data_IF_634060521599
#
_entry.id   IF_634060521599
#
_cell.length_a   1.000
_cell.length_b   1.000
_cell.length_c   1.000
_cell.angle_alpha   90.00
_cell.angle_beta   90.00
_cell.angle_gamma   90.00
#
_symmetry.space_group_name_H-M   'P 1'
#
loop_
_entity.id
_entity.type
_entity.pdbx_description
1 polymer ?
#
# COMPACT_ATOMS: atom_id res chain seq x y z
N UNK A 1 -26.80 1.40 51.81
CA UNK A 1 -28.20 1.78 52.26
C UNK A 1 -29.39 2.84 51.07
N UNK A 2 -30.18 2.11 50.93
CA UNK A 2 -31.64 2.91 49.80
C UNK A 2 -31.04 3.70 48.88
N UNK A 3 -31.49 3.81 47.77
CA UNK A 3 -32.85 2.98 47.41
C UNK A 3 -33.22 3.95 45.69
N UNK A 4 -33.58 3.08 45.20
CA UNK A 4 -34.80 3.26 44.44
C UNK A 4 -34.94 3.14 42.99
N UNK A 5 -35.36 1.84 42.61
CA UNK A 5 -36.12 1.23 41.43
C UNK A 5 -37.22 2.04 41.03
N UNK A 6 -37.86 2.12 39.76
CA UNK A 6 -38.81 1.69 39.52
C UNK A 6 -39.09 0.67 38.04
N UNK A 7 -40.35 -0.11 38.47
CA UNK A 7 -40.22 -1.01 37.20
C UNK A 7 -41.47 -0.50 36.31
N UNK A 8 -41.55 -1.07 35.00
CA UNK A 8 -42.76 -1.16 34.14
C UNK A 8 -42.46 -1.90 32.88
N UNK A 9 -42.59 -3.46 32.82
CA UNK A 9 -44.03 -4.39 32.37
C UNK A 9 -44.23 -3.59 30.90
N UNK A 10 -43.59 -4.73 30.21
CA UNK A 10 -44.22 -6.20 29.28
C UNK A 10 -44.75 -5.62 27.60
N UNK A 11 -44.93 -5.97 27.39
CA UNK A 11 -45.32 -6.45 25.83
C UNK A 11 -44.89 -6.67 24.55
N UNK A 12 -44.62 -7.29 23.84
CA UNK A 12 -44.92 -9.10 23.55
C UNK A 12 -44.23 -9.49 22.48
N UNK A 13 -44.19 -11.21 22.82
CA UNK A 13 -44.59 -11.81 21.35
C UNK A 13 -44.46 -11.14 19.95
N UNK A 14 -43.62 -12.02 19.05
CA UNK A 14 -43.95 -13.15 18.55
C UNK A 14 -42.46 -13.93 17.45
N UNK A 15 -42.28 -14.88 17.58
CA UNK A 15 -41.70 -16.09 17.11
C UNK A 15 -42.31 -16.31 15.58
N UNK A 16 -41.43 -16.77 14.37
CA UNK A 16 -41.67 -17.63 13.36
C UNK A 16 -40.96 -17.02 12.21
N UNK A 17 -39.36 -17.72 12.15
CA UNK A 17 -39.52 -18.98 10.88
C UNK A 17 -40.08 -18.24 9.78
N UNK A 18 -39.08 -18.38 8.54
CA UNK A 18 -39.16 -19.00 7.01
C UNK A 18 -38.20 -18.92 6.76
N UNK A 19 -38.33 -20.43 6.24
CA UNK A 19 -37.31 -21.97 5.97
C UNK A 19 -37.06 -21.12 4.16
N UNK A 20 -35.76 -22.25 3.83
CA UNK A 20 -35.75 -21.88 2.48
C UNK A 20 -34.35 -20.86 1.78
N UNK A 21 -33.12 -21.56 1.09
CA UNK A 21 -33.44 -22.29 -0.06
C UNK A 21 -31.59 -22.89 0.20
N UNK A 22 -31.37 -23.88 0.88
CA UNK A 22 -29.70 -24.41 1.03
C UNK A 22 -29.25 -24.40 -0.75
N UNK A 23 -28.61 -23.19 -0.90
CA UNK A 23 -27.55 -23.49 -1.84
C UNK A 23 -26.48 -24.23 -0.86
N UNK A 24 -25.80 -25.75 -1.46
CA UNK A 24 -24.89 -25.95 -0.84
C UNK A 24 -23.97 -25.36 -1.98
N UNK A 25 -22.73 -24.40 -1.38
CA UNK A 25 -21.48 -24.47 -2.52
C UNK A 25 -20.29 -24.94 -1.25
N UNK A 26 -20.57 -25.91 -2.73
CA UNK A 26 -19.36 -27.02 -2.08
C UNK A 26 -17.93 -25.81 -1.94
N UNK A 27 -17.93 -25.86 -0.40
CA UNK A 27 -16.34 -25.54 -0.05
C UNK A 27 -15.73 -26.57 -0.22
N UNK A 28 -15.20 -26.92 -1.44
CA UNK A 28 -14.26 -27.60 -1.49
C UNK A 28 -12.95 -27.16 -2.12
N UNK A 29 -11.77 -27.36 -0.73
CA UNK A 29 -10.61 -27.25 -1.18
C UNK A 29 -9.87 -25.96 -0.39
N UNK A 30 -10.60 -25.22 0.15
CA UNK A 30 -9.51 -23.89 0.42
C UNK A 30 -8.71 -24.22 2.15
N UNK A 31 -9.43 -25.17 2.72
CA UNK A 31 -8.97 -25.06 4.35
C UNK A 31 -7.82 -25.92 4.44
N UNK A 32 -7.35 -26.72 2.95
CA UNK A 32 -6.47 -27.66 3.45
C UNK A 32 -4.53 -27.05 3.12
N UNK A 33 -4.70 -25.55 2.60
CA UNK A 33 -3.43 -25.49 1.91
C UNK A 33 -2.81 -24.32 2.75
N UNK A 34 -2.87 -23.78 4.30
CA UNK A 34 -2.12 -23.18 4.73
C UNK A 34 -1.01 -23.99 5.32
N UNK A 35 -0.01 -24.16 4.48
CA UNK A 35 1.48 -24.80 5.32
C UNK A 35 1.69 -24.32 6.87
N UNK A 36 1.53 -25.19 7.57
CA UNK A 36 1.80 -24.65 8.72
C UNK A 36 2.99 -23.71 9.04
N UNK A 37 2.88 -23.10 9.37
CA UNK A 37 4.19 -22.18 8.88
C UNK A 37 5.09 -22.26 9.65
N UNK A 38 4.47 -21.84 11.02
CA UNK A 38 5.52 -22.45 11.99
C UNK A 38 6.30 -23.63 12.45
N UNK A 39 5.45 -24.42 12.17
CA UNK A 39 6.44 -25.73 11.81
C UNK A 39 7.35 -25.86 10.94
N UNK A 40 6.84 -25.35 9.56
CA UNK A 40 7.67 -26.00 8.01
C UNK A 40 8.74 -24.55 8.64
N UNK A 41 8.47 -23.89 8.69
CA UNK A 41 10.10 -23.04 8.68
C UNK A 41 10.82 -22.84 9.98
N UNK A 42 10.64 -23.68 11.23
CA UNK A 42 11.51 -24.61 12.28
C UNK A 42 11.84 -25.33 11.93
N UNK A 43 12.08 -26.02 10.90
CA UNK A 43 12.86 -27.62 10.55
C UNK A 43 14.24 -27.45 10.11
N UNK A 44 15.18 -28.34 10.10
CA UNK A 44 16.70 -27.91 9.30
C UNK A 44 16.76 -27.32 7.99
N UNK A 45 17.57 -27.29 7.21
CA UNK A 45 17.72 -26.77 6.21
C UNK A 45 17.42 -27.56 4.99
N UNK A 46 18.07 -28.83 5.10
CA UNK A 46 17.33 -29.37 4.26
C UNK A 46 15.79 -29.71 4.15
N UNK A 47 15.39 -29.76 5.19
CA UNK A 47 14.08 -30.37 5.37
C UNK A 47 12.61 -29.26 4.93
N UNK A 48 13.60 -28.02 4.97
CA UNK A 48 13.14 -26.79 4.27
C UNK A 48 12.76 -26.65 2.69
N UNK A 49 14.07 -27.31 2.19
CA UNK A 49 14.41 -26.95 0.78
C UNK A 49 13.57 -28.08 0.19
N UNK A 50 13.79 -29.20 1.20
CA UNK A 50 12.70 -29.97 0.45
C UNK A 50 11.13 -29.75 0.55
N UNK A 51 10.83 -29.35 1.61
CA UNK A 51 9.50 -28.76 1.42
C UNK A 51 8.79 -27.50 0.40
N UNK A 52 10.27 -27.02 0.50
CA UNK A 52 9.65 -26.27 -0.45
C UNK A 52 9.73 -26.09 -2.16
N UNK A 53 10.67 -27.11 -1.89
CA UNK A 53 11.09 -27.75 -3.62
C UNK A 53 12.20 -26.98 -4.21
N UNK A 54 13.00 -26.58 -3.30
CA UNK A 54 14.21 -25.27 -3.65
C UNK A 54 15.78 -25.74 -3.29
N UNK A 55 16.49 -25.00 -3.76
CA UNK A 55 18.14 -25.19 -3.45
C UNK A 55 18.81 -24.06 -3.10
N UNK A 56 20.07 -24.27 -2.50
CA UNK A 56 20.90 -23.33 -2.29
C UNK A 56 20.95 -22.19 -3.38
N UNK A 57 21.04 -23.27 -4.76
CA UNK A 57 21.46 -22.94 -5.94
C UNK A 57 20.32 -21.88 -6.57
N UNK A 58 19.18 -21.58 -6.04
CA UNK A 58 18.06 -20.81 -6.51
C UNK A 58 17.20 -21.84 -7.28
N UNK A 59 16.04 -20.63 -8.39
CA UNK A 59 15.29 -21.48 -8.97
C UNK A 59 15.53 -21.39 -10.49
N UNK A 60 14.80 -22.71 -11.23
CA UNK A 60 14.57 -22.06 -12.72
C UNK A 60 14.07 -21.22 -13.46
N UNK A 61 14.01 -19.86 -14.27
CA UNK A 61 12.72 -19.52 -14.39
C UNK A 61 11.64 -20.01 -15.11
N UNK A 62 11.52 -21.44 -15.47
CA UNK A 62 10.76 -22.20 -15.42
C UNK A 62 9.30 -22.29 -14.77
N UNK A 63 10.22 -22.99 -13.44
CA UNK A 63 9.55 -22.92 -12.23
C UNK A 63 9.07 -21.83 -11.38
N UNK A 64 9.67 -20.77 -11.56
CA UNK A 64 9.58 -19.72 -10.57
C UNK A 64 8.07 -18.89 -11.74
N UNK A 65 8.08 -18.76 -12.53
CA UNK A 65 6.48 -18.79 -13.71
C UNK A 65 5.64 -19.83 -12.98
N UNK A 66 5.64 -20.56 -13.12
CA UNK A 66 4.80 -21.63 -12.76
C UNK A 66 4.08 -21.54 -11.92
N UNK A 67 5.26 -21.47 -10.49
CA UNK A 67 4.70 -20.74 -8.81
C UNK A 67 4.37 -19.40 -9.04
N UNK A 68 4.57 -18.64 -9.80
CA UNK A 68 4.07 -17.18 -9.94
C UNK A 68 2.24 -17.35 -10.40
N UNK A 69 2.21 -18.48 -11.46
CA UNK A 69 0.87 -18.62 -12.28
C UNK A 69 -0.02 -19.19 -10.86
N UNK A 70 0.40 -19.99 -10.30
CA UNK A 70 -0.31 -21.03 -9.65
C UNK A 70 -0.46 -19.72 -8.24
N UNK A 71 0.30 -19.49 -7.29
CA UNK A 71 0.24 -18.63 -6.11
C UNK A 71 -0.12 -17.59 -5.74
N UNK A 72 0.51 -16.52 -7.50
CA UNK A 72 -0.06 -15.26 -7.75
C UNK A 72 1.56 -14.24 -7.46
N UNK A 73 1.26 -13.20 -7.46
CA UNK A 73 2.58 -11.87 -7.24
C UNK A 73 2.95 -11.92 -5.68
N UNK A 74 3.69 -11.07 -5.30
CA UNK A 74 4.07 -10.84 -4.21
C UNK A 74 4.07 -9.53 -3.71
N UNK A 75 2.58 -9.37 -3.38
CA UNK A 75 1.72 -8.04 -3.67
C UNK A 75 0.92 -8.07 -1.65
N UNK A 76 1.09 -7.46 -1.19
CA UNK A 76 0.08 -7.59 0.08
C UNK A 76 -1.38 -7.58 0.53
N UNK A 77 -1.68 -6.52 -1.19
CA UNK A 77 -2.78 -5.83 -1.49
C UNK A 77 -3.16 -6.03 -2.82
N UNK A 78 -3.71 -7.41 -3.37
CA UNK A 78 -4.68 -7.16 -4.37
C UNK A 78 -6.04 -6.63 -4.38
N UNK A 79 -5.07 -5.39 -4.95
CA UNK A 79 -6.24 -4.36 -5.40
C UNK A 79 -6.88 -4.74 -6.57
N UNK A 80 -8.37 -5.45 -6.56
CA UNK A 80 -8.97 -6.37 -7.84
C UNK A 80 -8.91 -5.26 -8.27
N UNK A 81 -8.04 -4.98 -9.52
CA UNK A 81 -8.26 -4.00 -11.09
C UNK A 81 -9.56 -4.27 -11.36
N UNK A 82 -10.49 -2.89 -11.06
CA UNK A 82 -11.82 -3.03 -11.81
C UNK A 82 -11.77 -3.22 -13.19
N UNK A 83 -12.41 -4.85 -13.47
CA UNK A 83 -12.32 -5.04 -15.03
C UNK A 83 -12.58 -3.70 -15.65
N UNK A 84 -12.47 -3.49 -17.20
CA UNK A 84 -12.41 -2.49 -18.06
C UNK A 84 -13.81 -2.57 -17.98
N UNK A 85 -14.70 -3.52 -18.17
CA UNK A 85 -16.38 -3.63 -18.31
C UNK A 85 -16.78 -3.06 -17.47
N UNK A 86 -16.72 -3.03 -15.96
CA UNK A 86 -17.25 -2.38 -14.86
C UNK A 86 -16.30 -1.17 -14.76
N UNK A 87 -15.81 -0.68 -15.42
CA UNK A 87 -14.66 0.77 -15.42
C UNK A 87 -16.09 1.74 -16.41
N UNK A 88 -16.04 1.09 -18.06
CA UNK A 88 -17.00 1.31 -18.83
C UNK A 88 -18.45 1.49 -17.89
N UNK A 89 -19.43 0.57 -17.08
CA UNK A 89 -20.76 0.66 -16.47
C UNK A 89 -20.42 1.71 -15.51
N UNK A 90 -19.53 2.03 -14.94
CA UNK A 90 -19.25 3.19 -14.03
C UNK A 90 -19.45 4.46 -14.92
N UNK A 91 -18.57 4.75 -16.06
CA UNK A 91 -19.04 5.62 -16.75
C UNK A 91 -20.09 5.94 -17.28
N UNK A 92 -21.20 5.04 -17.45
CA UNK A 92 -22.24 4.89 -18.05
C UNK A 92 -23.43 5.21 -16.80
N UNK A 93 -23.08 4.93 -15.29
CA UNK A 93 -23.87 5.47 -14.36
C UNK A 93 -23.83 6.60 -13.77
N UNK A 94 -23.18 7.51 -14.58
CA UNK A 94 -23.41 9.00 -14.87
C UNK A 94 -24.80 9.32 -15.01
N UNK A 95 -25.32 10.18 -13.46
CA UNK A 95 -26.92 10.17 -13.28
C UNK A 95 -27.18 10.99 -14.75
N UNK A 96 -26.19 12.12 -15.36
CA UNK A 96 -26.94 12.80 -16.89
C UNK A 96 -27.20 12.08 -18.13
N UNK A 97 -26.12 11.04 -18.04
CA UNK A 97 -25.98 10.49 -19.16
C UNK A 97 -26.95 8.99 -19.01
N UNK A 98 -27.50 8.74 -17.73
CA UNK A 98 -28.48 7.82 -17.76
C UNK A 98 -29.91 8.61 -17.96
N UNK A 99 -30.27 9.79 -17.06
CA UNK A 99 -31.77 10.90 -17.91
C UNK A 99 -31.28 10.81 -19.71
N UNK A 100 -30.40 11.56 -20.11
CA UNK A 100 -30.22 11.60 -21.59
C UNK A 100 -30.48 10.15 -22.30
N UNK A 101 -29.79 8.61 -21.67
CA UNK A 101 -30.85 7.60 -22.61
C UNK A 101 -32.05 6.99 -22.18
N UNK A 102 -32.98 7.97 -20.83
CA UNK A 102 -34.51 7.62 -20.72
C UNK A 102 -35.15 8.50 -21.45
N UNK A 103 -34.43 10.02 -21.95
CA UNK A 103 -35.20 10.43 -22.76
C UNK A 103 -34.77 10.38 -24.25
N UNK A 104 -33.88 9.67 -24.36
CA UNK A 104 -33.58 9.32 -26.20
C UNK A 104 -34.62 8.37 -26.25
N UNK A 105 -34.51 7.57 -25.18
CA UNK A 105 -35.45 5.86 -24.90
C UNK A 105 -36.96 6.30 -25.71
N UNK A 106 -37.60 7.69 -24.75
CA UNK A 106 -38.84 7.78 -24.42
C UNK A 106 -38.90 8.50 -26.01
N UNK A 107 -37.90 9.12 -26.77
CA UNK A 107 -38.29 10.18 -27.79
C UNK A 107 -38.37 9.05 -29.08
N UNK A 108 -37.45 7.62 -29.09
CA UNK A 108 -37.48 6.71 -29.95
C UNK A 108 -39.10 6.01 -29.31
N UNK A 109 -39.55 6.14 -28.46
CA UNK A 109 -41.05 5.32 -28.75
C UNK A 109 -41.83 6.66 -28.96
N UNK A 110 -41.70 7.69 -29.15
CA UNK A 110 -42.57 8.76 -29.66
C UNK A 110 -42.50 8.63 -31.03
N UNK A 111 -41.55 7.90 -31.58
CA UNK A 111 -41.27 8.00 -33.22
C UNK A 111 -40.44 8.80 -33.74
N UNK A 112 -40.05 9.67 -33.04
CA UNK A 112 -38.97 11.10 -33.52
C UNK A 112 -37.80 10.10 -33.08
N UNK A 113 -37.42 9.97 -34.68
CA UNK A 113 -36.20 9.00 -34.71
C UNK A 113 -34.99 9.83 -34.78
N UNK A 114 -35.34 10.84 -35.40
CA UNK A 114 -34.00 12.47 -35.86
C UNK A 114 -33.46 12.84 -34.19
N UNK A 115 -34.63 12.70 -33.40
CA UNK A 115 -34.05 13.52 -31.93
C UNK A 115 -33.66 12.08 -31.41
N UNK A 116 -33.94 10.94 -31.16
CA UNK A 116 -33.22 10.02 -30.71
C UNK A 116 -31.93 9.71 -30.95
N UNK A 117 -31.75 9.82 -32.54
CA UNK A 117 -30.53 9.65 -33.16
C UNK A 117 -29.40 10.62 -32.86
N UNK A 118 -29.63 11.97 -32.81
CA UNK A 118 -29.04 12.68 -32.28
C UNK A 118 -28.57 12.66 -30.55
N UNK A 119 -29.18 12.67 -29.64
CA UNK A 119 -29.04 11.62 -28.47
C UNK A 119 -28.19 10.92 -28.42
N UNK A 120 -28.73 9.66 -29.19
CA UNK A 120 -27.61 8.82 -29.03
C UNK A 120 -26.46 8.86 -29.51
N UNK A 121 -25.93 9.74 -30.08
CA UNK A 121 -24.94 10.34 -31.00
C UNK A 121 -23.55 11.01 -30.18
N UNK A 122 -24.62 11.74 -29.49
CA UNK A 122 -23.89 12.40 -28.02
C UNK A 122 -23.83 11.79 -27.18
N UNK A 123 -24.66 11.20 -26.86
CA UNK A 123 -24.28 10.07 -25.69
C UNK A 123 -22.98 8.97 -25.92
N UNK A 124 -23.15 8.37 -27.08
CA UNK A 124 -21.35 7.43 -27.61
C UNK A 124 -20.59 8.86 -27.56
N UNK A 125 -20.41 9.80 -28.15
CA UNK A 125 -19.16 10.46 -28.46
C UNK A 125 -18.92 11.12 -26.73
N UNK A 126 -19.88 11.02 -25.86
CA UNK A 126 -19.60 11.80 -25.11
C UNK A 126 -18.93 10.43 -24.07
N UNK A 127 -19.69 9.44 -23.71
CA UNK A 127 -19.46 8.35 -23.28
C UNK A 127 -17.73 7.53 -23.60
N UNK A 128 -17.50 7.86 -24.87
CA UNK A 128 -15.97 7.36 -25.68
C UNK A 128 -15.33 8.10 -25.21
N UNK A 129 -15.33 10.20 -25.42
CA UNK A 129 -14.03 10.52 -25.37
C UNK A 129 -14.36 10.46 -23.01
N UNK A 130 -14.86 9.97 -22.74
CA UNK A 130 -14.44 10.08 -21.43
C UNK A 130 -14.01 9.03 -20.97
N UNK A 131 -14.22 7.63 -21.59
CA UNK A 131 -14.07 6.91 -20.95
C UNK A 131 -12.03 6.47 -22.20
N UNK A 132 -11.87 7.07 -23.59
CA UNK A 132 -10.17 7.49 -23.65
C UNK A 132 -9.69 7.89 -22.82
N UNK A 133 -10.21 9.13 -22.36
CA UNK A 133 -9.53 10.29 -21.34
C UNK A 133 -8.77 9.95 -19.94
N UNK A 134 -9.88 9.03 -19.71
CA UNK A 134 -9.94 8.41 -17.99
C UNK A 134 -8.98 6.95 -18.16
N UNK A 135 -8.99 6.14 -19.26
CA UNK A 135 -8.06 5.28 -20.04
C UNK A 135 -6.52 5.55 -20.00
N UNK A 136 -6.22 6.58 -20.89
CA UNK A 136 -5.35 7.09 -20.93
C UNK A 136 -4.34 7.77 -19.82
N UNK A 137 -5.34 8.56 -19.20
CA UNK A 137 -4.85 9.62 -17.46
C UNK A 137 -4.42 8.20 -16.66
N UNK A 138 -5.18 7.14 -16.54
CA UNK A 138 -4.61 5.87 -15.73
C UNK A 138 -3.65 4.80 -15.74
N UNK A 139 -3.22 5.03 -17.16
CA UNK A 139 -2.03 4.42 -18.41
C UNK A 139 -0.74 5.11 -18.13
N UNK A 140 -0.91 6.42 -18.11
CA UNK A 140 0.26 7.43 -17.88
C UNK A 140 0.81 6.93 -16.09
N UNK A 141 -0.14 7.50 -15.54
CA UNK A 141 0.32 6.89 -13.77
C UNK A 141 0.93 5.62 -13.49
N UNK A 142 0.24 4.95 -14.24
CA UNK A 142 0.75 2.93 -14.04
C UNK A 142 1.99 3.07 -14.43
N UNK A 143 2.57 3.86 -15.67
CA UNK A 143 3.59 3.79 -16.24
C UNK A 143 4.64 3.81 -15.58
N UNK A 144 4.39 5.05 -14.87
CA UNK A 144 5.02 5.95 -14.00
C UNK A 144 5.25 5.29 -12.51
N UNK A 145 4.40 4.64 -11.93
CA UNK A 145 4.69 3.93 -10.87
C UNK A 145 5.11 2.16 -10.86
N UNK A 146 5.07 1.82 -11.90
CA UNK A 146 5.92 0.73 -12.44
C UNK A 146 7.19 1.13 -12.29
N UNK A 147 7.92 2.28 -13.25
CA UNK A 147 9.23 2.62 -12.87
C UNK A 147 9.56 2.75 -11.06
N UNK A 148 8.84 2.58 -10.14
CA UNK A 148 9.51 3.26 -8.88
C UNK A 148 9.30 1.76 -7.79
N UNK A 149 9.17 1.01 -8.39
CA UNK A 149 9.06 -0.55 -7.93
C UNK A 149 10.54 -0.72 -7.19
N UNK A 150 10.32 -1.34 -6.12
CA UNK A 150 11.47 -1.49 -5.76
C UNK A 150 11.62 -3.00 -6.33
N UNK A 151 13.09 -3.01 -6.44
CA UNK A 151 13.87 -4.42 -6.93
C UNK A 151 14.34 -5.35 -6.08
N UNK A 152 15.07 -6.65 -6.30
CA UNK A 152 15.60 -7.21 -4.98
C UNK A 152 16.47 -8.50 -6.16
N UNK A 153 17.93 -8.85 -5.54
CA UNK A 153 18.64 -9.15 -6.09
C UNK A 153 18.57 -10.84 -5.92
N UNK A 154 17.92 -12.08 -6.90
CA UNK A 154 17.37 -12.75 -6.79
C UNK A 154 18.51 -14.04 -7.93
N UNK A 155 18.66 -15.62 -7.11
CA UNK A 155 19.26 -16.40 -8.06
C UNK A 155 18.47 -17.55 -8.31
N UNK A 156 18.52 -16.87 -9.59
CA UNK A 156 18.06 -17.92 -10.98
C UNK A 156 18.72 -18.50 -11.88
N UNK A 157 18.30 -19.65 -12.28
CA UNK A 157 19.27 -20.40 -13.44
C UNK A 157 20.59 -20.35 -12.98
N UNK A 158 21.00 -20.53 -11.94
CA UNK A 158 22.19 -20.02 -11.36
C UNK A 158 23.48 -18.52 -11.45
N UNK A 159 22.56 -17.95 -12.18
CA UNK A 159 22.45 -16.69 -12.29
C UNK A 159 22.00 -15.06 -11.15
N UNK A 160 22.57 -14.51 -10.61
CA UNK A 160 22.11 -13.36 -9.42
C UNK A 160 21.70 -12.76 -10.71
N UNK A 161 20.11 -12.17 -10.63
CA UNK A 161 19.08 -11.27 -11.59
C UNK A 161 19.02 -10.54 -10.43
N UNK A 162 18.70 -9.10 -10.50
CA UNK A 162 17.96 -7.89 -10.15
C UNK A 162 16.23 -7.97 -10.96
N UNK A 163 15.14 -8.33 -10.07
CA UNK A 163 13.81 -8.49 -10.43
C UNK A 163 13.10 -7.83 -9.36
N UNK A 164 11.63 -7.17 -10.29
CA UNK A 164 10.64 -6.37 -9.38
C UNK A 164 10.29 -7.35 -8.15
N UNK A 165 10.00 -6.43 -6.62
CA UNK A 165 9.96 -7.33 -5.89
C UNK A 165 8.35 -8.10 -6.16
N UNK A 166 7.22 -7.34 -6.33
CA UNK A 166 6.58 -8.05 -7.16
C UNK A 166 6.66 -9.51 -7.79
N UNK A 167 7.67 -9.52 -8.62
CA UNK A 167 8.04 -11.33 -9.23
C UNK A 167 8.54 -12.16 -8.62
N UNK A 168 8.78 -11.92 -7.05
CA UNK A 168 9.61 -12.87 -5.99
C UNK A 168 8.24 -13.39 -6.06
N UNK A 169 8.71 -14.88 -5.59
CA UNK A 169 7.79 -16.60 -5.61
C UNK A 169 8.61 -17.27 -4.38
N UNK A 170 7.46 -17.83 -3.76
CA UNK A 170 7.78 -18.93 -2.23
C UNK A 170 9.28 -19.88 -3.18
N UNK A 171 10.50 -19.53 -2.28
CA UNK A 171 11.73 -20.64 -2.84
C UNK A 171 12.39 -19.92 -3.50
N UNK A 172 12.27 -18.88 -4.01
CA UNK A 172 13.46 -17.92 -4.52
C UNK A 172 14.17 -17.74 -3.70
N UNK A 173 15.80 -17.90 -3.95
CA UNK A 173 16.94 -17.90 -3.06
C UNK A 173 16.95 -16.04 -3.21
N UNK A 174 17.45 -14.98 -2.50
CA UNK A 174 17.40 -13.94 -2.59
C UNK A 174 18.99 -13.03 -1.78
N UNK A 175 19.84 -12.49 -2.12
CA UNK A 175 21.02 -11.64 -1.38
C UNK A 175 20.69 -10.43 -0.89
N UNK A 176 20.86 -10.04 0.15
CA UNK A 176 20.71 -8.82 0.53
C UNK A 176 21.69 -8.48 1.46
N UNK A 177 21.91 -6.71 1.40
CA UNK A 177 23.26 -6.04 1.02
C UNK A 177 22.63 -4.99 1.98
N UNK A 178 23.77 -4.45 2.92
CA UNK A 178 23.65 -3.21 3.80
C UNK A 178 22.76 -2.23 2.85
N UNK A 179 21.22 -1.54 3.53
CA UNK A 179 20.39 -0.48 2.70
C UNK A 179 19.45 -1.01 1.86
N UNK A 180 19.23 -2.47 1.80
CA UNK A 180 18.15 -3.11 0.95
C UNK A 180 17.10 -3.23 1.91
N UNK A 181 16.05 -3.22 1.44
CA UNK A 181 14.73 -3.83 1.93
C UNK A 181 14.35 -5.15 1.85
N UNK A 182 14.36 -6.00 3.59
CA UNK A 182 14.01 -7.11 2.99
C UNK A 182 12.76 -7.52 2.19
N UNK A 183 12.31 -8.04 0.93
CA UNK A 183 11.38 -8.44 0.06
C UNK A 183 10.09 -8.94 0.21
N UNK A 184 10.62 -10.04 0.58
CA UNK A 184 9.42 -11.10 1.30
C UNK A 184 10.37 -11.07 2.77
N UNK A 185 9.58 -12.63 3.39
CA UNK A 185 9.71 -13.43 4.49
C UNK A 185 10.83 -14.32 4.36
N UNK A 186 11.78 -14.62 4.17
CA UNK A 186 12.94 -15.33 4.39
C UNK A 186 13.68 -16.04 5.55
N UNK A 187 14.14 -17.23 5.36
CA UNK A 187 14.82 -17.94 6.18
C UNK A 187 16.69 -17.78 5.82
N UNK A 188 17.58 -17.19 6.54
CA UNK A 188 19.38 -16.89 6.35
C UNK A 188 19.70 -18.32 5.99
N UNK A 189 20.35 -18.30 5.23
CA UNK A 189 21.01 -19.88 4.29
C UNK A 189 22.26 -19.18 5.03
N UNK A 190 22.97 -17.67 4.92
CA UNK A 190 24.44 -17.71 5.04
C UNK A 190 24.00 -16.45 5.80
N UNK A 191 25.12 -15.54 6.39
CA UNK A 191 24.74 -14.25 7.06
C UNK A 191 26.42 -14.04 7.29
N UNK A 192 26.93 -12.44 6.96
CA UNK A 192 28.08 -12.15 7.37
C UNK A 192 27.82 -10.63 8.38
N UNK A 193 28.44 -10.40 9.49
CA UNK A 193 27.81 -9.59 9.94
C UNK A 193 26.33 -8.80 10.23
N UNK A 194 25.30 -9.72 9.70
CA UNK A 194 24.09 -9.29 9.09
C UNK A 194 23.46 -8.43 10.32
N UNK A 195 22.94 -7.36 10.15
CA UNK A 195 22.02 -6.42 11.52
C UNK A 195 20.74 -5.96 10.35
N UNK A 196 20.20 -6.27 11.23
CA UNK A 196 18.47 -6.07 10.26
C UNK A 196 17.46 -4.75 11.16
N UNK A 197 16.91 -4.15 10.89
CA UNK A 197 16.19 -3.02 11.43
C UNK A 197 14.92 -3.62 11.40
N UNK A 198 14.42 -3.75 12.65
CA UNK A 198 13.31 -4.68 12.97
C UNK A 198 11.60 -4.03 13.57
N UNK A 199 12.54 -2.57 13.72
CA UNK A 199 11.27 -1.46 14.36
C UNK A 199 9.98 -1.58 13.55
N UNK A 200 9.52 -2.37 12.36
CA UNK A 200 8.26 -2.03 11.68
C UNK A 200 7.32 -2.98 12.32
N UNK A 201 8.19 -4.09 12.76
CA UNK A 201 7.60 -5.24 13.27
C UNK A 201 7.41 -5.20 14.27
N UNK A 202 8.53 -4.75 15.25
CA UNK A 202 8.54 -5.41 17.05
C UNK A 202 8.38 -3.97 17.79
N UNK A 203 8.55 -3.00 17.26
CA UNK A 203 9.05 -1.76 17.94
C UNK A 203 10.31 -1.47 18.58
N UNK A 204 10.99 -2.01 18.70
CA UNK A 204 12.59 -2.38 18.89
C UNK A 204 13.42 -1.60 18.13
N UNK A 205 13.90 -0.09 18.58
CA UNK A 205 14.95 0.36 17.99
C UNK A 205 15.79 -0.10 17.73
N UNK A 206 16.76 -0.91 18.17
CA UNK A 206 18.28 -1.26 18.19
C UNK A 206 18.08 -2.26 17.04
N UNK A 207 19.23 -2.19 15.92
CA UNK A 207 19.16 -3.33 14.74
C UNK A 207 19.80 -4.95 15.50
N UNK A 208 18.70 -6.00 15.49
CA UNK A 208 18.69 -7.31 15.62
C UNK A 208 19.60 -7.64 14.91
N UNK A 209 20.70 -8.10 15.45
CA UNK A 209 22.01 -9.56 14.70
C UNK A 209 20.70 -10.53 14.53
N UNK A 210 21.32 -11.17 12.84
CA UNK A 210 20.98 -12.01 12.58
C UNK A 210 21.98 -13.05 11.85
N UNK A 211 21.57 -14.39 12.26
CA UNK A 211 22.88 -15.43 12.04
C UNK A 211 21.79 -16.53 11.33
N UNK A 212 22.44 -17.10 10.26
CA UNK A 212 22.22 -18.14 9.84
C UNK A 212 22.46 -19.73 10.54
N UNK A 213 21.84 -20.44 10.59
CA UNK A 213 21.47 -21.56 11.05
C UNK A 213 20.74 -23.13 10.50
N UNK A 214 21.80 -24.20 10.30
CA UNK A 214 20.97 -25.05 9.37
C UNK A 214 20.14 -26.26 10.17
N UNK A 215 20.36 -26.07 11.98
CA UNK A 215 19.61 -26.88 12.27
C UNK A 215 18.52 -26.38 12.78
N UNK A 216 17.63 -26.68 13.37
CA UNK A 216 16.11 -26.35 13.99
C UNK A 216 16.17 -25.01 14.69
N UNK A 217 15.26 -24.29 14.25
CA UNK A 217 14.85 -22.68 15.00
C UNK A 217 13.84 -23.07 16.30
N UNK A 218 14.96 -22.05 17.17
CA UNK A 218 14.06 -21.92 18.55
C UNK A 218 12.70 -21.50 18.64
N UNK A 219 12.51 -20.02 17.55
CA UNK A 219 11.66 -18.97 17.63
C UNK A 219 11.45 -19.12 15.88
N UNK A 220 10.31 -18.81 15.82
CA UNK A 220 9.67 -19.14 14.14
C UNK A 220 9.37 -17.72 14.27
N UNK A 221 9.21 -16.53 15.04
CA UNK A 221 8.77 -15.03 15.15
C UNK A 221 9.85 -14.03 14.65
N UNK A 222 9.17 -12.79 14.84
CA UNK A 222 10.44 -11.71 14.34
C UNK A 222 11.53 -11.82 15.10
N UNK A 223 11.85 -12.17 16.32
CA UNK A 223 12.83 -12.64 17.38
C UNK A 223 13.77 -13.52 16.66
N UNK A 224 13.34 -14.57 15.71
CA UNK A 224 14.02 -15.46 15.55
C UNK A 224 15.65 -15.12 14.61
N UNK A 225 17.28 -15.27 15.23
CA UNK A 225 18.11 -14.35 14.61
C UNK A 225 18.07 -15.24 13.13
N UNK A 226 17.81 -16.13 12.59
CA UNK A 226 17.53 -16.93 11.46
C UNK A 226 16.61 -16.57 10.38
N UNK A 227 15.81 -15.66 10.58
CA UNK A 227 14.67 -15.12 9.57
C UNK A 227 14.56 -13.48 9.76
N UNK A 228 14.47 -13.19 8.74
CA UNK A 228 13.97 -11.56 8.13
C UNK A 228 13.03 -11.70 7.09
N UNK A 229 12.26 -10.25 7.45
CA UNK A 229 10.79 -10.33 7.33
C UNK A 229 10.76 -9.24 6.68
N UNK A 230 9.54 -9.24 5.60
CA UNK A 230 9.29 -8.08 4.66
C UNK A 230 8.94 -6.93 5.69
N UNK A 231 9.61 -5.56 4.90
CA UNK A 231 9.56 -4.43 5.55
C UNK A 231 10.33 -3.86 6.61
N UNK A 232 11.08 -4.62 6.98
CA UNK A 232 12.57 -4.78 7.31
C UNK A 232 13.51 -3.91 6.57
N UNK A 233 14.55 -3.71 7.14
CA UNK A 233 15.54 -3.06 6.26
C UNK A 233 17.09 -3.39 6.63
N UNK A 234 18.30 -3.98 5.87
CA UNK A 234 19.40 -4.18 6.43
C UNK A 234 20.32 -3.15 6.53
N UNK A 235 20.76 -3.18 7.97
CA UNK A 235 21.67 -1.91 8.50
C UNK A 235 22.85 -2.20 7.86
N UNK A 236 23.68 -3.20 8.25
CA UNK A 236 25.03 -3.66 7.66
C UNK A 236 24.95 -5.25 7.87
N UNK A 237 26.32 -5.66 7.19
CA UNK A 237 26.35 -6.83 6.47
C UNK A 237 25.88 -7.43 5.30
N UNK A 238 26.00 -8.73 4.86
CA UNK A 238 25.59 -9.44 3.65
C UNK A 238 24.95 -10.41 4.13
N UNK A 239 23.87 -11.04 3.06
CA UNK A 239 23.09 -12.25 3.67
C UNK A 239 22.37 -13.15 1.83
N UNK A 240 22.92 -14.12 1.94
CA UNK A 240 21.46 -14.84 1.27
C UNK A 240 20.46 -15.84 1.98
N UNK A 241 19.34 -15.37 1.35
CA UNK A 241 18.25 -16.29 1.92
C UNK A 241 17.48 -16.87 0.76
N UNK A 242 16.44 -17.62 1.30
CA UNK A 242 15.17 -18.55 0.59
C UNK A 242 14.03 -17.93 1.40
N UNK A 243 13.18 -17.50 0.69
CA UNK A 243 12.06 -16.86 0.38
C UNK A 243 10.97 -18.10 1.22
N UNK A 244 10.29 -17.61 1.77
CA UNK A 244 9.35 -19.23 2.59
C UNK A 244 7.59 -18.60 2.80
N UNK A 245 7.36 -17.31 2.62
CA UNK A 245 6.22 -16.43 2.23
C UNK A 245 6.68 -15.13 1.56
N UNK A 246 5.53 -14.97 0.95
CA UNK A 246 5.13 -14.17 0.04
C UNK A 246 4.32 -12.91 0.12
N UNK A 247 3.85 -12.02 0.09
CA UNK A 247 2.39 -10.84 0.18
C UNK A 247 1.61 -11.53 1.11
N UNK A 248 0.91 -10.94 1.05
CA UNK A 248 -0.60 -11.47 2.23
C UNK A 248 0.03 -12.61 3.65
N UNK A 249 0.52 -13.83 2.84
CA UNK A 249 1.13 -14.84 3.72
C UNK A 249 2.37 -14.54 4.54
N UNK A 250 3.05 -12.73 4.22
CA UNK A 250 3.75 -12.63 5.33
C UNK A 250 3.73 -12.22 6.60
N UNK A 251 4.48 -12.29 7.63
CA UNK A 251 4.57 -11.38 9.05
C UNK A 251 4.05 -10.14 9.31
N UNK A 252 4.05 -9.62 8.43
CA UNK A 252 4.02 -8.24 7.67
C UNK A 252 2.63 -7.90 6.87
N UNK A 253 2.40 -9.18 5.98
CA UNK A 253 1.35 -9.07 5.37
C UNK A 253 0.13 -9.44 6.05
N UNK A 254 -0.08 -10.70 7.35
CA UNK A 254 -1.26 -10.65 8.53
C UNK A 254 -1.49 -9.43 9.21
N UNK A 255 -0.55 -8.74 9.82
CA UNK A 255 -0.41 -7.15 10.19
C UNK A 255 -1.81 -6.38 9.84
N UNK A 256 -0.94 -6.53 8.30
CA UNK A 256 -1.58 -5.51 7.18
C UNK A 256 -2.88 -6.09 6.75
N UNK A 257 -3.22 -6.81 6.81
CA UNK A 257 -4.47 -7.36 6.93
C UNK A 257 -5.37 -7.28 8.06
N UNK A 258 -5.25 -7.94 9.40
CA UNK A 258 -6.06 -7.32 10.70
C UNK A 258 -5.96 -5.74 10.51
N UNK A 259 -4.82 -5.16 9.97
CA UNK A 259 -5.26 -3.60 9.98
C UNK A 259 -6.21 -3.22 9.06
N UNK A 260 -6.68 -4.05 7.91
CA UNK A 260 -7.02 -3.47 6.85
C UNK A 260 -8.57 -3.28 6.60
N UNK A 261 -9.05 -2.43 8.09
CA UNK A 261 -9.94 -1.88 8.06
C UNK A 261 -9.93 -0.83 6.40
N UNK A 262 -11.15 -0.87 5.44
CA UNK A 262 -10.80 -0.19 4.42
C UNK A 262 -10.41 1.04 4.46
N UNK A 263 -9.34 1.48 4.04
CA UNK A 263 -8.58 2.89 4.38
C UNK A 263 -9.56 4.09 4.19
N UNK A 264 -9.75 5.15 5.05
CA UNK A 264 -10.49 5.96 5.37
C UNK A 264 -10.59 7.23 4.27
N UNK A 265 -11.87 7.54 3.41
CA UNK A 265 -11.66 8.71 2.75
C UNK A 265 -10.83 9.64 2.74
N UNK A 266 -9.51 9.88 1.61
CA UNK A 266 -9.05 11.26 2.68
C UNK A 266 -9.52 12.49 2.41
N UNK A 267 -9.26 13.43 2.55
CA UNK A 267 -9.62 14.53 2.89
C UNK A 267 -9.50 15.23 1.53
N UNK A 268 -8.79 14.89 0.37
CA UNK A 268 -8.76 15.66 -1.28
C UNK A 268 -10.36 14.51 -1.75
N UNK A 269 -10.52 13.22 -1.24
CA UNK A 269 -11.03 12.42 -1.81
C UNK A 269 -12.56 13.06 -1.66
N UNK A 270 -12.40 13.32 -0.01
CA UNK A 270 -13.97 13.75 0.19
C UNK A 270 -14.47 15.02 -0.29
N UNK A 271 -13.08 16.31 -0.19
CA UNK A 271 -13.71 17.48 -1.13
C UNK A 271 -13.87 17.47 -2.48
N UNK A 272 -13.59 16.15 -2.96
CA UNK A 272 -13.68 15.98 -4.54
C UNK A 272 -15.02 15.36 -4.31
N UNK A 273 -15.55 14.50 -3.95
CA UNK A 273 -16.66 14.11 -3.56
C UNK A 273 -17.99 15.59 -3.27
N UNK A 274 -17.52 15.96 -2.35
CA UNK A 274 -18.41 17.43 -2.03
C UNK A 274 -18.51 18.36 -2.99
N UNK A 275 -17.31 18.74 -3.88
CA UNK A 275 -17.22 19.31 -4.75
C UNK A 275 -18.36 18.66 -6.24
N UNK A 276 -18.39 17.34 -5.90
CA UNK A 276 -18.99 16.52 -7.13
C UNK A 276 -20.47 16.70 -7.11
N UNK A 277 -20.81 16.76 -5.74
CA UNK A 277 -22.11 16.44 -4.78
C UNK A 277 -22.51 18.11 -5.12
N UNK A 278 -21.58 19.27 -5.37
CA UNK A 278 -22.41 20.27 -5.37
C UNK A 278 -22.38 20.94 -7.09
N UNK A 279 -21.85 20.16 -7.62
CA UNK A 279 -22.10 20.47 -9.03
C UNK A 279 -23.11 19.83 -9.80
N UNK A 280 -23.49 18.36 -9.10
CA UNK A 280 -24.26 17.61 -9.61
C UNK A 280 -25.80 18.41 -8.72
N UNK A 281 -25.65 18.63 -7.81
CA UNK A 281 -27.22 19.42 -6.77
C UNK A 281 -27.42 20.81 -8.29
N UNK A 282 -26.30 21.48 -8.65
CA UNK A 282 -26.37 22.84 -8.99
C UNK A 282 -26.83 22.50 -10.82
N UNK A 283 -26.07 21.47 -10.76
CA UNK A 283 -26.66 21.10 -12.63
C UNK A 283 -27.98 20.15 -12.39
N UNK A 284 -28.81 19.54 -11.10
CA UNK A 284 -29.90 19.44 -11.45
C UNK A 284 -30.82 19.78 -11.48
N UNK A 285 -30.62 21.16 -10.03
CA UNK A 285 -31.54 22.43 -10.60
C UNK A 285 -31.72 22.69 -11.81
N UNK A 286 -30.24 23.90 -12.20
CA UNK A 286 -30.63 24.45 -13.04
C UNK A 286 -31.07 23.77 -14.38
N UNK A 287 -31.36 22.48 -14.19
CA UNK A 287 -31.85 21.50 -15.65
C UNK A 287 -33.20 21.03 -15.22
N UNK A 288 -33.74 21.33 -13.78
CA UNK A 288 -35.25 20.92 -13.92
C UNK A 288 -35.50 22.79 -13.87
N UNK A 289 -35.07 23.85 -13.24
CA UNK A 289 -35.99 25.71 -13.71
C UNK A 289 -36.02 25.86 -15.16
N UNK A 290 -34.32 25.31 -15.63
CA UNK A 290 -34.65 25.80 -17.17
C UNK A 290 -36.45 24.38 -17.98
N UNK A 291 -36.46 23.42 -17.52
CA UNK A 291 -36.97 22.63 -17.97
C UNK A 291 -38.69 23.56 -17.41
N UNK A 292 -39.18 23.70 -15.82
CA UNK A 292 -40.16 24.42 -15.78
C UNK A 292 -40.22 25.55 -16.39
N UNK A 293 -39.39 26.74 -16.64
CA UNK A 293 -39.72 27.85 -17.09
C UNK A 293 -40.10 27.51 -18.70
N UNK A 294 -38.96 26.56 -19.58
CA UNK A 294 -39.67 26.37 -20.51
C UNK A 294 -41.19 25.84 -21.20
N UNK A 295 -41.34 24.81 -20.12
CA UNK A 295 -42.97 23.95 -19.86
C UNK A 295 -43.96 24.91 -19.38
N UNK A 296 -43.56 26.14 -18.72
CA UNK A 296 -44.44 27.33 -18.08
C UNK A 296 -44.67 28.29 -19.36
N UNK A 297 -43.98 28.13 -20.80
CA UNK A 297 -43.95 29.00 -21.86
C UNK A 297 -44.96 28.19 -22.75
N UNK A 298 -45.14 27.09 -22.58
CA UNK A 298 -45.71 26.38 -23.76
C UNK A 298 -44.42 25.52 -24.39
N UNK A 299 -43.65 25.42 -24.07
CA UNK A 299 -42.55 24.60 -25.03
C UNK A 299 -42.52 23.49 -24.60
N UNK A 300 -43.29 22.24 -25.78
CA UNK A 300 -42.65 20.53 -25.63
C UNK A 300 -41.99 20.42 -24.68
N UNK A 301 -42.17 19.47 -24.02
CA UNK A 301 -41.92 18.95 -22.23
C UNK A 301 -40.38 17.99 -22.72
N UNK A 302 -40.47 17.53 -23.74
CA UNK A 302 -39.73 16.34 -24.41
C UNK A 302 -38.07 17.30 -24.67
N UNK A 303 -38.74 18.12 -25.43
CA UNK A 303 -37.61 19.24 -26.36
C UNK A 303 -37.10 20.23 -25.54
N UNK A 304 -37.57 20.08 -24.45
CA UNK A 304 -37.20 21.27 -23.24
C UNK A 304 -36.24 20.93 -22.44
N UNK A 305 -36.61 19.44 -21.69
CA UNK A 305 -35.75 18.31 -21.10
C UNK A 305 -34.05 18.14 -21.85
N UNK A 306 -34.61 18.03 -22.90
CA UNK A 306 -32.89 17.79 -23.84
C UNK A 306 -32.36 18.86 -23.90
N UNK A 307 -32.96 20.34 -24.11
CA UNK A 307 -32.34 21.47 -24.27
C UNK A 307 -31.70 21.65 -22.67
N UNK A 308 -32.73 21.14 -21.95
CA UNK A 308 -31.55 21.41 -20.72
C UNK A 308 -31.07 20.44 -19.93
N UNK A 309 -30.69 19.62 -20.84
CA UNK A 309 -29.69 18.76 -20.39
C UNK A 309 -28.80 18.65 -21.33
N UNK A 310 -28.61 19.30 -22.59
CA UNK A 310 -27.87 19.96 -23.29
C UNK A 310 -26.78 20.75 -22.60
N UNK A 311 -27.39 21.27 -21.91
CA UNK A 311 -26.81 22.72 -21.78
C UNK A 311 -26.13 22.44 -20.40
N UNK A 312 -26.95 21.58 -19.55
CA UNK A 312 -26.08 21.02 -17.79
C UNK A 312 -24.83 20.56 -18.55
N UNK A 313 -24.55 19.71 -19.62
CA UNK A 313 -23.45 18.39 -20.26
C UNK A 313 -22.43 19.99 -20.47
N UNK A 314 -23.06 20.70 -21.54
CA UNK A 314 -22.00 22.11 -21.77
C UNK A 314 -21.63 22.62 -21.06
N UNK A 315 -21.68 22.93 -19.49
CA UNK A 315 -21.49 23.33 -18.20
C UNK A 315 -20.79 22.68 -17.31
N UNK A 316 -20.78 21.33 -17.78
CA UNK A 316 -20.62 20.48 -16.32
C UNK A 316 -18.88 20.60 -16.70
N UNK A 317 -18.05 21.01 -15.63
CA UNK A 317 -16.69 20.83 -15.38
C UNK A 317 -15.71 19.27 -15.40
N UNK A 318 -16.11 18.52 -16.91
CA UNK A 318 -15.62 17.04 -17.15
C UNK A 318 -13.99 17.08 -16.40
N UNK A 319 -13.25 18.33 -16.84
CA UNK A 319 -12.17 18.08 -17.03
C UNK A 319 -11.13 18.09 -15.71
N UNK A 320 -11.71 18.61 -14.93
CA UNK A 320 -11.36 18.63 -13.54
C UNK A 320 -11.00 17.47 -12.74
N UNK A 321 -11.20 16.06 -12.63
CA UNK A 321 -10.76 14.80 -12.34
C UNK A 321 -9.10 14.96 -13.00
N UNK A 322 -9.21 15.00 -14.24
CA UNK A 322 -7.82 14.92 -15.08
C UNK A 322 -6.94 15.88 -14.80
N UNK A 323 -7.04 16.84 -14.63
CA UNK A 323 -6.13 18.40 -14.62
C UNK A 323 -5.41 17.73 -12.77
N UNK A 324 -6.55 18.02 -12.27
CA UNK A 324 -6.15 17.29 -10.94
C UNK A 324 -5.23 16.19 -10.56
N UNK A 325 -5.50 15.16 -11.44
CA UNK A 325 -4.57 13.58 -11.65
C UNK A 325 -3.21 14.46 -12.08
N UNK A 326 -3.34 15.01 -13.39
CA UNK A 326 -2.17 15.56 -13.95
C UNK A 326 -0.97 15.83 -12.96
N UNK A 327 -2.07 16.77 -12.60
CA UNK A 327 -0.69 17.98 -11.62
C UNK A 327 -0.54 16.90 -10.06
N UNK A 328 -1.20 16.37 -9.52
CA UNK A 328 -0.99 15.80 -8.36
C UNK A 328 0.49 14.42 -9.26
N UNK A 329 -0.02 14.24 -10.50
CA UNK A 329 1.13 13.34 -10.70
C UNK A 329 2.72 13.52 -11.32
N UNK A 330 2.55 15.50 -11.87
CA UNK A 330 4.30 15.88 -11.94
C UNK A 330 4.58 16.40 -11.01
N UNK A 331 3.81 16.19 -9.59
CA UNK A 331 4.23 16.77 -8.47
C UNK A 331 4.65 15.50 -7.55
N UNK A 332 4.27 14.23 -7.73
CA UNK A 332 4.87 12.85 -7.69
C UNK A 332 6.02 12.96 -8.44
N UNK A 333 6.60 13.27 -9.75
CA UNK A 333 7.89 13.62 -10.00
C UNK A 333 8.63 14.33 -10.13
N UNK A 334 8.36 15.41 -9.47
CA UNK A 334 9.16 16.48 -8.94
C UNK A 334 10.00 15.75 -7.35
N UNK A 335 8.85 15.24 -6.58
CA UNK A 335 9.00 14.96 -5.30
C UNK A 335 10.41 13.95 -4.99
N UNK A 336 10.29 12.97 -6.08
CA UNK A 336 11.07 11.99 -6.69
C UNK A 336 12.57 12.20 -7.05
N UNK A 337 12.96 13.50 -7.79
CA UNK A 337 13.90 13.80 -8.26
C UNK A 337 14.43 14.18 -6.52
N UNK A 338 13.79 14.73 -5.77
CA UNK A 338 14.23 15.14 -4.32
C UNK A 338 14.17 13.86 -3.38
N UNK A 339 14.24 12.73 -4.05
CA UNK A 339 14.12 11.05 -3.41
C UNK A 339 13.04 11.09 -2.19
N UNK A 340 11.71 11.85 -2.58
CA UNK A 340 10.66 11.59 -2.20
C UNK A 340 9.79 10.37 -2.82
N UNK A 341 9.70 9.48 -2.50
CA UNK A 341 8.82 8.55 -3.44
C UNK A 341 7.14 8.38 -2.84
N UNK A 342 6.55 9.34 -3.55
CA UNK A 342 4.61 9.03 -3.44
C UNK A 342 3.94 7.71 -4.27
N UNK A 343 3.98 6.89 -2.90
CA UNK A 343 3.46 5.83 -3.54
C UNK A 343 1.61 6.11 -4.10
N UNK A 344 1.03 6.65 -3.10
CA UNK A 344 -0.33 6.96 -3.86
C UNK A 344 -0.36 8.92 -4.24
N UNK A 345 -0.76 9.40 -5.26
CA UNK A 345 -1.04 10.81 -5.48
C UNK A 345 -1.81 11.70 -4.50
N UNK A 346 -2.95 11.21 -4.03
CA UNK A 346 -3.84 11.70 -2.77
C UNK A 346 -2.47 12.12 -1.72
N UNK A 347 -1.45 11.10 -1.28
CA UNK A 347 -0.90 11.74 -0.30
C UNK A 347 0.10 13.42 -0.32
N UNK A 348 0.33 13.41 -1.55
CA UNK A 348 0.82 14.67 -1.96
C UNK A 348 -0.07 15.86 -1.19
N UNK A 349 -1.65 16.05 -1.28
CA UNK A 349 -2.32 16.74 -0.45
C UNK A 349 -2.87 16.53 1.02
N UNK A 350 -2.49 15.10 1.26
CA UNK A 350 -2.77 14.86 2.67
C UNK A 350 -1.36 15.37 3.37
N UNK A 351 -0.18 15.37 2.84
CA UNK A 351 0.98 16.09 3.57
C UNK A 351 1.22 17.41 3.35
N UNK A 352 0.39 18.41 2.27
CA UNK A 352 0.14 19.64 2.29
C UNK A 352 -0.87 20.50 3.51
N UNK A 353 -1.63 19.26 3.60
CA UNK A 353 -2.85 19.66 5.00
C UNK A 353 -2.70 18.81 6.06
N UNK A 354 -1.48 18.80 6.54
CA UNK A 354 -1.52 18.36 8.04
C UNK A 354 -1.26 19.29 8.99
N UNK A 355 -2.15 19.09 9.82
CA UNK A 355 -2.38 19.96 11.40
C UNK A 355 -1.25 19.34 12.46
N UNK A 356 -1.16 17.43 12.29
CA UNK A 356 -1.06 17.08 13.54
C UNK A 356 0.17 16.02 12.57
N UNK A 357 1.69 16.42 13.08
CA UNK A 357 2.83 15.30 12.51
C UNK A 357 3.14 14.53 13.52
N UNK A 358 2.53 13.51 13.88
CA UNK A 358 2.82 12.10 14.72
C UNK A 358 3.72 11.71 14.06
N UNK A 359 5.60 11.87 14.26
CA UNK A 359 6.84 11.08 13.92
C UNK A 359 6.86 9.89 14.84
N UNK A 360 7.72 8.93 14.26
CA UNK A 360 8.56 8.33 15.44
C UNK A 360 9.49 8.87 15.76
N UNK A 361 10.23 8.32 16.99
CA UNK A 361 11.23 8.98 17.34
C UNK A 361 12.49 8.43 16.20
N UNK A 362 12.74 6.93 16.23
CA UNK A 362 13.90 5.76 16.38
C UNK A 362 13.84 6.15 14.53
N UNK A 363 15.17 6.20 14.31
CA UNK A 363 15.19 6.06 12.60
C UNK A 363 13.92 7.21 12.10
N UNK A 364 13.63 7.89 12.59
CA UNK A 364 12.80 9.29 11.85
C UNK A 364 13.48 10.66 12.10
N UNK A 365 13.15 10.90 13.59
CA UNK A 365 13.93 12.22 14.11
C UNK A 365 15.06 11.75 14.65
N UNK A 366 15.61 10.50 14.93
CA UNK A 366 16.36 10.04 15.32
C UNK A 366 17.94 9.48 13.96
N UNK A 367 19.18 9.36 13.75
CA UNK A 367 19.23 8.55 13.05
C UNK A 367 19.99 7.40 12.98
N UNK A 368 19.30 5.95 14.27
CA UNK A 368 19.02 5.18 14.60
C UNK A 368 20.33 4.56 14.90
N UNK A 369 21.50 5.83 14.93
CA UNK A 369 23.21 5.39 15.37
C UNK A 369 23.13 6.20 17.13
N UNK A 370 23.71 5.17 17.62
CA UNK A 370 23.92 5.83 18.70
C UNK A 370 25.48 6.58 18.38
N UNK A 371 25.29 7.61 18.94
CA UNK A 371 26.73 8.70 19.24
C UNK A 371 26.71 8.87 20.64
N UNK A 372 28.42 8.96 21.22
CA UNK A 372 28.45 9.29 22.20
C UNK A 372 28.72 10.88 22.39
N UNK A 373 27.90 11.47 23.60
CA UNK A 373 27.81 12.51 24.10
C UNK A 373 28.79 13.44 24.77
N UNK A 374 29.03 12.56 26.14
CA UNK A 374 29.82 12.71 27.31
C UNK A 374 30.95 11.76 27.46
N UNK A 375 31.84 11.95 28.24
CA UNK A 375 32.55 10.84 28.79
C UNK A 375 32.89 11.95 30.00
N UNK A 376 32.53 11.48 31.45
CA UNK A 376 32.46 12.63 32.73
C UNK A 376 33.03 11.70 33.84
N UNK A 377 34.15 12.61 34.49
CA UNK A 377 34.69 11.89 36.04
C UNK A 377 33.09 11.62 36.86
N UNK A 378 33.72 11.52 38.29
CA UNK A 378 33.35 11.09 39.00
C UNK A 378 32.52 12.34 39.68
N UNK A 379 32.68 13.63 39.09
CA UNK A 379 32.51 15.01 39.85
C UNK A 379 31.52 15.67 38.32
N UNK A 380 31.27 14.56 37.48
CA UNK A 380 30.41 15.69 36.13
C UNK A 380 31.24 16.54 35.50
N UNK A 381 32.93 16.67 35.21
CA UNK A 381 33.91 17.14 34.74
C UNK A 381 34.48 16.36 33.46
N UNK A 382 34.64 16.79 32.34
CA UNK A 382 34.91 16.22 31.18
C UNK A 382 36.06 15.95 31.32
N UNK A 383 35.95 14.62 30.86
CA UNK A 383 37.50 13.57 31.37
C UNK A 383 37.79 12.30 30.16
N UNK A 384 38.99 12.31 30.05
CA UNK A 384 38.73 11.21 28.81
C UNK A 384 39.19 10.14 29.56
N UNK A 385 39.93 9.78 30.50
CA UNK A 385 39.67 8.63 31.55
C UNK A 385 38.80 7.81 31.35
N UNK A 386 37.15 7.47 31.45
CA UNK A 386 36.54 6.41 31.12
C UNK A 386 36.13 6.04 29.69
N UNK A 387 36.17 7.45 28.94
CA UNK A 387 36.84 6.52 27.55
C UNK A 387 37.49 5.87 27.10
N UNK A 388 38.87 6.13 27.25
CA UNK A 388 39.94 5.53 27.69
C UNK A 388 40.28 4.07 28.05
N UNK A 389 39.57 3.39 28.86
CA UNK A 389 38.83 2.66 29.83
C UNK A 389 38.29 1.69 29.03
N UNK A 390 36.71 2.47 28.71
CA UNK A 390 35.73 2.00 27.57
C UNK A 390 36.54 1.44 26.55
N UNK A 391 36.96 2.05 25.71
CA UNK A 391 38.08 1.45 24.52
C UNK A 391 39.03 0.58 24.62
N UNK A 392 39.45 0.68 25.73
CA UNK A 392 40.32 -0.69 26.38
C UNK A 392 39.41 -2.05 26.24
N UNK A 393 38.55 -1.80 27.24
CA UNK A 393 36.95 -2.77 27.66
C UNK A 393 36.21 -3.32 26.52
N UNK A 394 36.39 -2.63 25.48
CA UNK A 394 35.60 -3.16 24.37
C UNK A 394 36.47 -3.45 23.08
N UNK A 395 38.06 -3.30 22.93
CA UNK A 395 38.95 -4.04 22.64
C UNK A 395 39.42 -5.51 22.91
N UNK A 396 39.39 -5.79 24.39
CA UNK A 396 39.44 -6.69 25.07
C UNK A 396 38.50 -8.01 25.10
N UNK A 397 36.96 -6.68 25.39
CA UNK A 397 35.52 -7.81 24.86
C UNK A 397 35.29 -7.83 23.74
N UNK A 398 35.06 -9.21 23.95
CA UNK A 398 35.48 -9.93 22.52
C UNK A 398 33.48 -10.13 21.78
N UNK A 399 32.94 -9.45 22.48
CA UNK A 399 31.74 -9.29 22.76
C UNK A 399 30.82 -7.51 21.97
N UNK A 400 31.98 -6.59 22.42
CA UNK A 400 31.69 -5.30 21.95
C UNK A 400 32.39 -4.97 20.77
N UNK A 401 33.29 -5.36 20.00
CA UNK A 401 34.67 -5.26 19.11
C UNK A 401 33.70 -5.08 17.21
N UNK A 402 32.35 -5.51 17.56
CA UNK A 402 32.09 -5.50 16.55
C UNK A 402 30.99 -4.00 16.00
N UNK A 403 30.64 -3.37 17.32
CA UNK A 403 29.43 -2.38 17.55
C UNK A 403 30.49 -0.93 16.98
N UNK A 404 31.13 -0.90 16.72
CA UNK A 404 31.70 0.48 16.71
C UNK A 404 32.67 0.30 15.40
N UNK A 405 32.52 -0.46 14.56
CA UNK A 405 33.90 -1.27 13.22
C UNK A 405 32.94 -0.45 11.98
N UNK A 406 32.92 1.13 12.11
CA UNK A 406 33.03 1.87 10.98
C UNK A 406 34.40 2.42 10.92
N UNK A 407 34.69 2.68 9.64
CA UNK A 407 36.10 3.34 9.16
C UNK A 407 37.17 4.46 10.10
N UNK A 408 37.75 4.10 10.63
CA UNK A 408 38.65 4.58 11.43
C UNK A 408 38.20 5.98 11.90
N UNK A 409 38.28 6.41 12.95
CA UNK A 409 38.18 7.57 13.43
C UNK A 409 38.95 8.44 13.20
N UNK A 410 38.01 9.17 11.60
CA UNK A 410 38.18 10.58 11.04
C UNK A 410 38.63 11.08 12.26
N UNK A 411 38.98 12.13 12.47
CA UNK A 411 38.72 13.59 13.42
C UNK A 411 37.59 13.96 13.17
N UNK A 412 36.58 13.68 14.37
CA UNK A 412 35.02 14.43 14.56
C UNK A 412 35.34 15.51 14.58
N UNK A 413 35.55 16.50 13.60
CA UNK A 413 35.82 17.78 13.29
C UNK A 413 34.23 18.15 13.19
N UNK A 414 33.06 18.99 13.93
CA UNK A 414 32.00 19.04 14.05
C UNK A 414 32.45 21.22 14.31
N UNK A 415 32.26 21.54 13.75
CA UNK A 415 31.62 23.13 13.87
C UNK A 415 30.88 23.65 14.89
N UNK A 416 31.05 24.03 15.89
CA UNK A 416 29.67 24.82 16.66
C UNK A 416 28.75 25.79 15.91
N UNK A 417 27.40 25.38 15.47
CA UNK A 417 26.55 25.86 15.71
C UNK A 417 25.84 26.24 16.47
N UNK A 418 26.42 27.40 17.14
CA UNK A 418 25.27 27.95 18.20
C UNK A 418 23.90 28.41 18.20
N UNK A 419 23.17 27.81 18.59
CA UNK A 419 21.84 28.27 18.90
C UNK A 419 21.58 28.67 20.23
N UNK A 420 21.91 29.82 20.25
CA UNK A 420 21.53 31.29 21.13
C UNK A 420 20.06 31.21 21.64
N UNK A 421 19.64 30.52 22.12
CA UNK A 421 17.74 30.90 22.68
C UNK A 421 18.03 32.16 23.60
N UNK A 422 17.16 33.03 23.11
CA UNK A 422 16.50 34.62 23.77
C UNK A 422 15.50 34.49 23.35
#
# INVERSE_FOLDING_TARGET
MEGKTPKGVRDGTTCARFTGVGRKKKTRGQDSRRVSGGQTVGAPLLDLFARLGTSADGLSSGEARWRREEYGFNELATRKLRSGLLEFVAVIANPLIVILLVAGAASAFLGDVVDAAIIGGIVLLSAGLNFWQTYRSERAVRRLQERIAPTATVLRDGLWLELPRRELVIGDVIRLSAGDLVPADARLLEADDLHVQQAALTGESLPAEKNATDGPLASTGPDSPALVFLGTSVVSGTATAVLFATGRDTAFGDIVERLAARPEETEFERGTRHFGMLILKTVVFLVLFILIVNVSVGRDALQSLLFSVALAVGLTPEFLPMITTVTLAQGAVQMAKQKVIVKHLSAIQNLGSIDVLCSDKTGTLTTGTMSLEASLDPFGGDSRRPLFLAHLNSSFETLLSQRFAGPRPQVIEIHHVRSTES
#
